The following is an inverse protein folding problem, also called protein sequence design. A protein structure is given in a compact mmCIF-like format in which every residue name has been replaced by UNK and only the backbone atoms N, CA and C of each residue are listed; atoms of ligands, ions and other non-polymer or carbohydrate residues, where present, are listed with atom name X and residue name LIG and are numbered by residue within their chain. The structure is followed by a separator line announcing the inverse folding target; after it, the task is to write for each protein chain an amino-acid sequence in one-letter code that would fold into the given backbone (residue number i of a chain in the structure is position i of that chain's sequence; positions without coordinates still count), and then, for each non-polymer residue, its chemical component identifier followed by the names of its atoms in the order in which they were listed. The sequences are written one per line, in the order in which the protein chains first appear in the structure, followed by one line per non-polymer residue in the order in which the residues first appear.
data_IF_595412123031
#
_entry.id   IF_595412123031
#
_cell.length_a   1.000
_cell.length_b   1.000
_cell.length_c   1.000
_cell.angle_alpha   90.00
_cell.angle_beta   90.00
_cell.angle_gamma   90.00
#
_symmetry.space_group_name_H-M   'P 1'
#
loop_
_entity.id
_entity.type
_entity.pdbx_description
1 polymer ?
#
# COMPACT_ATOMS: atom_id res chain seq x y z
N UNK A 1 20.26 2.18 -3.24
CA UNK A 1 18.80 3.00 -3.33
C UNK A 1 18.20 2.44 -4.55
N UNK A 2 16.98 2.17 -4.74
CA UNK A 2 16.11 1.33 -5.67
C UNK A 2 16.12 2.73 -6.91
N UNK A 3 16.20 2.50 -8.27
CA UNK A 3 16.07 3.28 -8.91
C UNK A 3 14.68 3.75 -9.08
N UNK A 4 13.61 3.23 -8.61
CA UNK A 4 12.20 3.55 -8.81
C UNK A 4 11.39 4.01 -7.58
N UNK A 5 12.17 4.62 -6.65
CA UNK A 5 11.16 4.93 -5.50
C UNK A 5 10.53 6.09 -5.73
N UNK A 6 10.62 7.23 -6.64
CA UNK A 6 10.03 8.20 -6.76
C UNK A 6 8.76 7.96 -7.30
N UNK A 7 8.13 6.55 -8.22
CA UNK A 7 7.28 6.67 -9.29
C UNK A 7 6.05 5.90 -8.36
N UNK A 8 6.63 5.78 -7.02
CA UNK A 8 5.79 4.91 -6.00
C UNK A 8 4.97 6.03 -5.08
N UNK A 9 3.32 5.72 -5.14
CA UNK A 9 2.26 6.61 -4.99
C UNK A 9 1.65 5.58 -4.35
N UNK A 10 0.42 6.07 -3.01
CA UNK A 10 -0.58 5.18 -2.47
C UNK A 10 -1.69 5.49 -2.87
N UNK A 11 -2.36 4.33 -3.93
CA UNK A 11 -3.35 4.86 -4.16
C UNK A 11 -4.83 4.34 -3.06
N UNK A 12 -5.61 4.83 -3.06
CA UNK A 12 -7.15 4.25 -1.84
C UNK A 12 -7.84 3.58 -3.03
N UNK A 13 -8.14 2.75 -2.12
CA UNK A 13 -9.39 1.38 -3.06
C UNK A 13 -9.94 1.27 -1.69
N UNK A 14 -10.97 0.70 -2.33
CA UNK A 14 -12.13 -0.43 -1.38
C UNK A 14 -11.71 -1.87 -1.35
N UNK A 15 -11.50 -2.44 -0.18
CA UNK A 15 -11.29 -4.02 -0.31
C UNK A 15 -12.32 -4.93 -0.67
N UNK A 16 -12.76 -5.61 -1.72
CA UNK A 16 -13.29 -6.78 -2.42
C UNK A 16 -12.81 -7.43 -1.97
N UNK A 17 -11.64 -8.02 -1.07
CA UNK A 17 -11.26 -9.25 -0.02
C UNK A 17 -10.67 -9.10 0.88
N UNK A 18 -10.57 -9.99 1.74
CA UNK A 18 -9.89 -9.80 2.88
C UNK A 18 -7.93 -9.54 3.20
N UNK A 19 -7.54 -8.46 3.44
CA UNK A 19 -6.28 -7.97 2.97
C UNK A 19 -5.49 -8.18 4.64
N UNK A 20 -4.31 -8.17 4.40
CA UNK A 20 -3.40 -7.46 5.87
C UNK A 20 -2.90 -6.33 5.89
N UNK A 21 -2.70 -5.84 6.63
CA UNK A 21 -1.67 -4.26 6.54
C UNK A 21 -0.63 -5.04 6.47
N UNK A 22 0.30 -4.48 5.57
CA UNK A 22 1.72 -4.88 5.96
C UNK A 22 2.81 -4.14 6.59
N UNK A 23 2.25 -3.30 7.46
CA UNK A 23 2.55 -2.24 8.34
C UNK A 23 2.31 -2.11 10.03
N UNK A 24 1.49 -2.90 10.30
CA UNK A 24 0.76 -3.33 11.48
C UNK A 24 0.14 -4.15 11.53
N UNK A 25 -0.06 -5.28 10.54
CA UNK A 25 -0.41 -6.24 10.34
C UNK A 25 -2.00 -6.73 10.88
N UNK A 26 -2.80 -5.71 10.85
CA UNK A 26 -4.39 -5.06 10.73
C UNK A 26 -5.19 -6.16 9.85
N UNK A 27 -5.99 -6.46 9.83
CA UNK A 27 -6.88 -7.14 9.49
C UNK A 27 -8.15 -5.87 8.67
N UNK A 28 -8.21 -6.10 6.98
CA UNK A 28 -8.77 -5.42 6.54
C UNK A 28 -10.21 -6.27 5.84
N UNK A 29 -10.94 -5.91 6.60
CA UNK A 29 -12.08 -6.11 5.74
C UNK A 29 -13.05 -6.18 4.60
N UNK A 30 -13.65 -7.05 4.37
CA UNK A 30 -14.45 -6.40 3.15
C UNK A 30 -15.23 -5.20 2.90
N UNK A 31 -15.01 -4.47 1.84
CA UNK A 31 -15.98 -3.41 2.28
C UNK A 31 -15.19 -1.78 3.08
N UNK A 32 -13.85 -2.36 3.75
CA UNK A 32 -12.80 -1.17 4.21
C UNK A 32 -12.36 -0.46 2.85
N UNK A 33 -11.67 0.25 3.07
CA UNK A 33 -10.93 1.38 2.28
C UNK A 33 -9.75 1.26 3.13
N UNK A 34 -8.61 0.82 2.26
CA UNK A 34 -7.51 0.25 2.30
C UNK A 34 -6.34 1.25 1.16
N UNK A 35 -5.03 1.74 1.58
CA UNK A 35 -4.20 2.26 0.81
C UNK A 35 -3.49 0.89 0.39
N UNK A 36 -2.68 1.21 -1.39
CA UNK A 36 -1.86 -0.18 -2.12
C UNK A 36 -0.93 1.17 -2.70
N UNK A 37 0.57 0.02 -2.62
CA UNK A 37 1.12 0.80 -3.50
C UNK A 37 0.80 0.66 -4.90
N UNK A 38 1.26 1.92 -5.51
CA UNK A 38 1.29 1.85 -7.20
C UNK A 38 2.31 2.35 -7.69
N UNK A 39 2.67 2.14 -8.69
CA UNK A 39 3.67 2.09 -9.73
C UNK A 39 3.22 2.95 -10.67
N UNK A 40 3.54 4.10 -11.32
CA UNK A 40 2.86 4.35 -11.97
C UNK A 40 3.15 4.74 -13.91
N UNK A 41 4.76 3.98 -13.99
CA UNK A 41 5.77 3.84 -14.99
C UNK A 41 5.85 2.53 -15.69
N UNK A 42 4.99 1.17 -14.76
CA UNK A 42 5.58 -0.28 -15.63
C UNK A 42 4.00 -1.30 -15.64
N UNK A 43 4.51 -1.83 -17.05
CA UNK A 43 3.88 -2.86 -17.31
C UNK A 43 3.64 -4.14 -16.24
N UNK A 44 4.55 -4.17 -15.56
CA UNK A 44 4.32 -4.88 -14.21
C UNK A 44 3.46 -4.67 -13.33
N UNK A 45 2.45 -5.26 -13.47
CA UNK A 45 1.59 -5.62 -12.35
C UNK A 45 2.36 -6.27 -10.98
N UNK A 46 2.92 -5.60 -10.27
CA UNK A 46 4.06 -6.06 -9.54
C UNK A 46 3.01 -7.22 -8.34
N UNK A 47 2.84 -8.39 -8.28
CA UNK A 47 2.08 -9.51 -7.90
C UNK A 47 2.53 -8.90 -6.28
N UNK A 48 3.61 -8.55 -5.84
CA UNK A 48 3.78 -8.15 -4.17
C UNK A 48 3.66 -6.10 -4.18
N UNK A 49 2.40 -6.20 -4.63
CA UNK A 49 1.97 -4.94 -3.85
C UNK A 49 1.18 -4.67 -2.28
N UNK A 50 2.06 -4.04 -1.79
CA UNK A 50 2.09 -3.98 -0.63
C UNK A 50 0.40 -2.95 0.01
N UNK A 51 -0.11 -2.98 1.09
CA UNK A 51 -0.92 -2.86 1.21
C UNK A 51 -1.00 -2.17 2.85
N UNK A 52 -2.14 -1.16 2.73
CA UNK A 52 -2.51 -0.34 4.19
C UNK A 52 -3.14 0.14 4.53
N UNK A 53 -3.82 -0.51 5.68
CA UNK A 53 -5.42 -0.02 6.18
C UNK A 53 -5.09 1.69 6.32
N UNK A 54 -6.12 2.11 6.42
CA UNK A 54 -6.22 3.57 6.13
C UNK A 54 -6.15 3.96 8.02
N UNK A 55 -5.56 3.09 9.01
CA UNK A 55 -5.18 4.08 10.39
C UNK A 55 -3.70 3.77 9.82
N UNK A 56 -2.93 3.53 9.45
CA UNK A 56 -1.63 3.43 8.91
C UNK A 56 -0.99 4.84 8.30
N UNK A 57 -2.10 4.89 7.35
CA UNK A 57 -1.61 5.59 6.42
C UNK A 57 -2.37 7.13 6.93
N UNK A 58 -3.21 7.27 7.90
CA UNK A 58 -3.27 8.34 8.63
C UNK A 58 -1.88 8.85 9.48
N UNK A 59 -1.66 7.85 10.18
CA UNK A 59 -0.31 7.88 11.00
C UNK A 59 0.69 8.36 10.07
N UNK A 60 0.95 7.84 9.18
CA UNK A 60 2.37 7.56 8.42
C UNK A 60 2.17 8.23 7.23
N UNK A 61 1.50 8.56 6.56
CA UNK A 61 0.85 8.99 4.93
C UNK A 61 2.08 8.05 4.37
N UNK A 62 2.92 9.17 3.42
CA UNK A 62 3.40 8.60 2.41
C UNK A 62 4.94 8.05 2.82
N UNK A 63 5.55 7.83 3.91
CA UNK A 63 6.65 7.58 4.77
C UNK A 63 6.35 6.02 4.61
N UNK A 64 5.23 6.05 4.72
CA UNK A 64 5.16 4.12 4.81
C UNK A 64 5.46 3.25 3.23
N UNK A 65 6.01 4.20 2.54
CA UNK A 65 6.20 3.96 0.42
C UNK A 65 8.18 4.01 1.02
N UNK A 66 8.53 4.63 1.88
CA UNK A 66 10.20 4.54 2.37
C UNK A 66 10.64 3.26 3.32
N UNK A 67 9.33 2.38 3.88
CA UNK A 67 9.70 1.43 5.04
C UNK A 67 9.85 0.17 4.37
N UNK A 68 11.19 0.03 4.30
CA UNK A 68 12.11 -1.35 3.72
C UNK A 68 12.52 -1.49 4.97
N UNK A 69 11.60 -2.91 4.87
CA UNK A 69 11.57 -4.24 6.19
C UNK A 69 12.53 -5.15 5.67
#
# INVERSE_FOLDING_TARGET
MGKYNHLKTLKKTKARTQHICYNCGKEILIGETYYREHIEDKFLHSLHVKKYCSSCYEKYGKDLLLSKK
#
